data_IF_622825478441
#
_entry.id   IF_622825478441
#
_cell.length_a   1.000
_cell.length_b   1.000
_cell.length_c   1.000
_cell.angle_alpha   90.00
_cell.angle_beta   90.00
_cell.angle_gamma   90.00
#
_symmetry.space_group_name_H-M   'P 1'
#
loop_
_entity.id
_entity.type
_entity.pdbx_description
1 polymer ?
#
# COMPACT_ATOMS: atom_id res chain seq x y z
N UNK A 1 -13.18 3.07 10.97
CA UNK A 1 -13.67 4.01 10.00
C UNK A 1 -12.38 5.17 9.98
N UNK A 2 -11.47 5.21 11.22
CA UNK A 2 -10.45 6.43 10.91
C UNK A 2 -9.80 6.02 10.10
N UNK A 3 -9.26 4.81 9.90
CA UNK A 3 -8.15 4.35 8.79
C UNK A 3 -9.18 4.38 7.18
N UNK A 4 -9.99 4.94 6.87
CA UNK A 4 -10.70 4.91 5.61
C UNK A 4 -10.23 6.51 4.90
N UNK A 5 -10.24 6.77 3.87
CA UNK A 5 -10.15 7.81 3.43
C UNK A 5 -11.64 8.80 3.68
N UNK A 6 -11.65 10.06 3.65
CA UNK A 6 -12.86 10.88 3.45
C UNK A 6 -13.64 10.21 2.68
N UNK A 7 -14.96 10.37 2.54
CA UNK A 7 -15.32 10.13 1.54
C UNK A 7 -17.28 10.43 2.29
N UNK A 8 -18.03 10.20 1.15
CA UNK A 8 -19.67 10.12 1.29
C UNK A 8 -20.04 9.00 2.21
N UNK A 9 -19.64 7.71 3.03
CA UNK A 9 -19.99 7.35 3.70
C UNK A 9 -19.56 7.36 5.14
N UNK A 10 -18.16 7.91 5.14
CA UNK A 10 -18.10 8.35 6.63
C UNK A 10 -17.91 10.05 7.09
N UNK A 11 -18.79 10.65 6.43
CA UNK A 11 -19.39 11.93 6.67
C UNK A 11 -19.76 12.21 7.99
N UNK A 12 -20.00 13.58 8.53
CA UNK A 12 -20.91 13.71 9.69
C UNK A 12 -22.07 13.13 10.02
N UNK A 13 -23.05 13.15 9.14
CA UNK A 13 -23.89 12.74 9.22
C UNK A 13 -24.13 10.87 9.57
N UNK A 14 -22.98 10.39 8.78
CA UNK A 14 -22.41 8.59 8.63
C UNK A 14 -22.05 8.37 10.66
N UNK A 15 -21.05 9.16 10.95
CA UNK A 15 -19.63 9.39 11.76
C UNK A 15 -19.94 10.40 12.47
N UNK A 16 -20.39 11.05 13.17
CA UNK A 16 -19.65 12.52 13.71
C UNK A 16 -18.85 12.64 14.30
N UNK A 17 -18.11 11.45 14.93
CA UNK A 17 -16.44 11.66 15.62
C UNK A 17 -15.46 11.28 14.26
N UNK A 18 -15.99 11.02 13.37
CA UNK A 18 -14.90 10.52 12.06
C UNK A 18 -13.88 12.01 12.18
N UNK A 19 -12.35 11.59 11.99
CA UNK A 19 -11.70 12.71 12.18
C UNK A 19 -10.23 12.37 10.51
N UNK A 20 -10.40 11.02 9.83
CA UNK A 20 -9.66 11.02 9.09
C UNK A 20 -8.01 10.44 9.35
N UNK A 21 -7.49 10.00 10.36
CA UNK A 21 -6.46 9.98 10.55
C UNK A 21 -5.62 9.10 10.20
N UNK A 22 -5.05 9.33 9.04
CA UNK A 22 -3.93 9.00 8.36
C UNK A 22 -3.53 9.92 7.01
N UNK A 23 -2.31 9.24 6.38
CA UNK A 23 -1.97 10.06 5.18
C UNK A 23 -2.60 8.75 4.38
N UNK A 24 -3.78 9.38 3.41
CA UNK A 24 -4.09 7.92 2.25
C UNK A 24 -3.70 8.43 0.60
N UNK A 25 -2.93 7.04 0.14
CA UNK A 25 -2.49 7.24 -1.01
C UNK A 25 -3.56 5.97 -1.65
N UNK A 26 -4.02 7.08 -2.75
CA UNK A 26 -4.47 5.89 -3.74
C UNK A 26 -3.65 5.27 -4.90
N UNK A 27 -3.62 3.93 -4.81
CA UNK A 27 -2.66 3.38 -5.05
C UNK A 27 -2.95 3.40 -7.04
N UNK A 28 -2.14 3.15 -7.46
CA UNK A 28 -2.40 2.56 -9.20
C UNK A 28 -3.12 1.31 -9.11
N UNK A 29 -3.89 1.01 -10.25
CA UNK A 29 -4.53 -0.30 -10.54
C UNK A 29 -4.81 -0.61 -11.82
N UNK A 30 -4.63 -1.92 -11.22
CA UNK A 30 -4.65 -2.93 -12.31
C UNK A 30 -6.12 -3.34 -13.13
N UNK A 31 -6.22 -3.13 -14.35
CA UNK A 31 -7.52 -3.60 -15.16
C UNK A 31 -7.48 -4.40 -16.20
N UNK A 32 -8.02 -5.34 -16.88
CA UNK A 32 -8.26 -5.91 -18.34
C UNK A 32 -8.94 -5.67 -19.41
N UNK A 33 -8.43 -4.61 -20.14
CA UNK A 33 -8.85 -3.92 -21.10
C UNK A 33 -8.63 -4.43 -22.66
N UNK A 34 -9.79 -5.02 -23.37
CA UNK A 34 -9.36 -5.72 -24.45
C UNK A 34 -8.47 -6.73 -24.68
N UNK A 35 -8.32 -7.90 -23.54
CA UNK A 35 -7.43 -8.59 -23.68
C UNK A 35 -6.26 -8.47 -23.07
N UNK A 36 -5.43 -6.78 -22.56
CA UNK A 36 -4.24 -6.72 -21.99
C UNK A 36 -4.64 -6.29 -20.29
N UNK A 37 -3.78 -6.30 -19.73
CA UNK A 37 -3.79 -5.56 -18.59
C UNK A 37 -3.16 -4.61 -18.88
N UNK A 38 -3.83 -3.19 -18.40
CA UNK A 38 -3.65 -1.70 -18.06
C UNK A 38 -3.05 -1.54 -17.24
N UNK A 39 -1.92 -0.63 -16.57
CA UNK A 39 -1.96 -0.26 -15.35
C UNK A 39 -2.70 1.55 -15.56
N UNK A 40 -3.09 1.76 -14.22
CA UNK A 40 -3.85 3.24 -14.27
C UNK A 40 -3.22 3.70 -13.38
N UNK A 41 -2.42 5.13 -13.42
CA UNK A 41 -2.00 6.08 -12.50
C UNK A 41 -2.48 6.85 -12.09
N UNK A 42 -2.69 7.14 -10.79
CA UNK A 42 -3.74 8.46 -10.12
C UNK A 42 -2.61 9.15 -10.59
N UNK A 43 -3.43 10.48 -10.26
CA UNK A 43 -2.75 12.19 -10.70
C UNK A 43 -1.73 12.00 -10.11
N UNK A 44 -1.35 11.64 -8.61
CA UNK A 44 -0.21 12.58 -7.62
C UNK A 44 0.87 11.76 -8.44
N UNK A 45 0.82 10.33 -9.11
CA UNK A 45 2.14 9.48 -9.40
C UNK A 45 2.47 9.78 -10.68
N UNK A 46 1.15 10.54 -11.71
CA UNK A 46 1.58 10.97 -12.73
C UNK A 46 2.69 11.78 -13.51
N UNK A 47 3.32 12.59 -11.87
CA UNK A 47 4.30 13.78 -12.21
C UNK A 47 6.00 13.46 -12.01
N UNK A 48 5.64 12.06 -11.42
CA UNK A 48 7.02 11.28 -11.17
C UNK A 48 7.58 10.55 -12.10
N UNK A 49 6.90 10.22 -13.28
CA UNK A 49 7.73 9.41 -14.79
C UNK A 49 8.03 10.44 -15.26
N UNK A 50 9.52 10.36 -15.66
CA UNK A 50 10.36 11.48 -16.23
C UNK A 50 9.61 11.38 -17.65
N UNK A 51 10.02 12.96 -17.76
CA UNK A 51 9.20 13.36 -19.31
C UNK A 51 10.64 12.92 -20.18
N UNK A 52 10.92 11.84 -20.27
CA UNK A 52 12.02 11.18 -21.64
C UNK A 52 11.65 11.78 -23.05
N UNK A 53 11.09 12.43 -22.87
CA UNK A 53 11.18 13.76 -24.45
C UNK A 53 12.38 14.73 -24.10
N UNK A 54 12.93 15.06 -24.01
CA UNK A 54 14.09 15.68 -24.24
C UNK A 54 13.88 15.87 -25.84
N UNK A 55 13.23 16.60 -26.46
CA UNK A 55 13.84 17.54 -27.79
C UNK A 55 15.37 17.18 -28.54
N UNK A 56 15.42 16.41 -29.37
CA UNK A 56 16.26 16.58 -30.35
C UNK A 56 15.99 16.99 -31.94
N UNK A 57 15.56 18.47 -31.83
CA UNK A 57 15.69 19.01 -32.97
C UNK A 57 16.77 18.01 -34.21
N UNK A 58 16.63 17.53 -35.52
CA UNK A 58 15.27 17.74 -36.80
C UNK A 58 15.85 16.78 -37.43
N UNK A 59 14.95 16.32 -38.54
CA UNK A 59 15.23 16.28 -39.80
C UNK A 59 13.82 15.44 -40.55
N UNK A 60 13.20 15.80 -41.40
CA UNK A 60 12.18 15.15 -41.82
C UNK A 60 12.51 14.25 -42.86
N UNK A 61 11.26 12.92 -43.11
CA UNK A 61 11.03 12.74 -44.32
C UNK A 61 9.82 11.57 -44.06
N UNK A 62 8.26 12.12 -44.54
CA UNK A 62 7.57 11.69 -44.86
C UNK A 62 7.40 10.10 -45.67
N UNK A 63 6.28 9.53 -45.00
CA UNK A 63 5.68 8.51 -45.47
C UNK A 63 4.34 7.93 -44.79
N UNK A 64 3.48 8.29 -45.46
CA UNK A 64 2.05 8.36 -44.85
C UNK A 64 1.71 6.86 -44.86
N UNK A 65 0.80 6.51 -43.34
CA UNK A 65 0.21 5.33 -43.46
C UNK A 65 -0.99 5.55 -42.13
N UNK A 66 -2.20 6.21 -42.53
CA UNK A 66 -3.03 5.59 -42.17
C UNK A 66 -3.78 5.67 -40.80
N UNK A 67 -3.84 6.96 -39.96
CA UNK A 67 -4.68 7.12 -38.97
C UNK A 67 -5.27 5.62 -38.25
N UNK A 68 -4.63 5.87 -37.17
CA UNK A 68 -5.46 5.21 -35.40
C UNK A 68 -5.42 6.17 -34.22
N UNK A 69 -6.79 6.47 -34.26
CA UNK A 69 -6.85 7.80 -33.44
C UNK A 69 -6.63 7.34 -32.10
N UNK A 70 -5.79 7.18 -31.14
CA UNK A 70 -6.39 7.14 -29.55
C UNK A 70 -6.00 6.48 -28.75
N UNK A 71 -4.81 5.78 -29.28
CA UNK A 71 -3.99 4.58 -27.66
C UNK A 71 -3.35 5.66 -27.06
N UNK A 72 -4.12 6.16 -25.92
CA UNK A 72 -3.12 7.18 -24.54
C UNK A 72 -1.97 6.00 -24.31
N UNK A 73 -0.77 6.40 -24.52
CA UNK A 73 0.29 5.79 -24.13
C UNK A 73 0.84 4.99 -22.57
N UNK A 74 -0.03 4.40 -21.94
CA UNK A 74 0.18 3.77 -20.86
C UNK A 74 0.40 1.98 -20.49
N UNK A 75 1.19 1.62 -19.73
CA UNK A 75 1.93 0.52 -19.51
C UNK A 75 1.16 -0.62 -19.53
N UNK A 76 1.08 -1.59 -20.47
CA UNK A 76 0.41 -2.44 -20.66
C UNK A 76 1.01 -4.06 -20.78
N UNK A 77 0.80 -5.43 -20.41
CA UNK A 77 0.62 -6.49 -20.35
C UNK A 77 -0.30 -7.53 -20.75
N UNK A 78 0.78 -8.38 -21.83
CA UNK A 78 -0.11 -9.65 -22.37
C UNK A 78 -0.91 -10.28 -21.31
N UNK A 79 -0.09 -10.92 -20.09
CA UNK A 79 -1.04 -12.05 -19.13
C UNK A 79 -0.57 -11.23 -17.72
N UNK A 80 -1.49 -12.11 -17.09
CA UNK A 80 -1.21 -11.49 -15.44
C UNK A 80 -0.19 -11.96 -14.99
N UNK A 81 0.37 -12.77 -15.56
CA UNK A 81 1.90 -13.52 -15.01
C UNK A 81 3.64 -12.27 -15.32
N UNK A 82 3.04 -11.98 -16.29
CA UNK A 82 3.44 -10.65 -16.88
C UNK A 82 3.47 -9.19 -15.25
N UNK A 83 1.77 -9.37 -15.43
CA UNK A 83 1.59 -7.69 -14.91
C UNK A 83 1.46 -8.16 -13.21
N UNK A 84 1.71 -9.48 -12.58
CA UNK A 84 2.21 -9.57 -11.24
C UNK A 84 3.57 -10.05 -11.03
N UNK A 85 4.32 -10.62 -12.14
CA UNK A 85 5.65 -10.74 -11.75
C UNK A 85 6.47 -9.53 -10.61
N UNK A 86 7.09 -10.39 -9.70
CA UNK A 86 8.13 -10.05 -8.40
C UNK A 86 9.07 -9.16 -8.62
N UNK A 87 9.56 -9.02 -10.10
CA UNK A 87 10.79 -8.17 -10.42
C UNK A 87 10.13 -7.11 -11.05
N UNK A 88 9.36 -6.64 -11.09
CA UNK A 88 8.51 -5.88 -11.70
C UNK A 88 8.80 -3.94 -11.13
N UNK A 89 9.69 -4.18 -9.88
CA UNK A 89 9.84 -3.14 -9.06
C UNK A 89 11.20 -3.13 -8.45
N UNK A 90 11.90 -4.14 -8.24
CA UNK A 90 13.55 -4.17 -8.20
C UNK A 90 13.99 -3.76 -8.87
N UNK A 91 15.13 -2.71 -8.91
CA UNK A 91 16.21 -2.25 -10.05
C UNK A 91 15.08 -1.56 -11.02
N UNK A 92 13.96 -1.98 -11.11
CA UNK A 92 13.45 -1.46 -12.43
C UNK A 92 12.71 0.21 -12.33
N UNK A 93 12.55 1.17 -13.39
CA UNK A 93 12.35 2.35 -13.42
C UNK A 93 11.13 2.80 -12.90
N UNK A 94 10.00 1.64 -13.13
CA UNK A 94 8.62 2.04 -12.49
C UNK A 94 9.13 1.75 -10.96
N UNK A 95 9.61 0.97 -10.46
CA UNK A 95 9.65 0.65 -8.95
C UNK A 95 10.71 2.18 -8.08
N UNK A 96 11.59 2.39 -8.60
CA UNK A 96 12.11 3.60 -8.39
C UNK A 96 11.67 4.77 -8.66
N UNK A 97 10.56 5.19 -9.25
CA UNK A 97 9.21 6.41 -9.46
C UNK A 97 8.38 5.59 -8.17
N UNK A 98 7.82 4.70 -7.97
CA UNK A 98 6.87 4.63 -6.89
C UNK A 98 7.91 4.66 -5.61
N UNK A 99 8.90 4.30 -5.29
CA UNK A 99 9.52 3.88 -4.07
C UNK A 99 10.12 5.89 -3.75
N UNK A 100 10.39 6.57 -4.66
CA UNK A 100 10.39 8.24 -4.90
C UNK A 100 9.05 9.06 -4.51
N UNK A 101 7.97 8.55 -5.15
CA UNK A 101 6.62 9.24 -5.09
C UNK A 101 6.21 9.06 -3.32
N UNK A 102 6.37 7.61 -2.99
CA UNK A 102 5.35 7.14 -2.03
C UNK A 102 6.73 7.81 -0.39
N UNK A 103 7.90 7.43 -0.90
CA UNK A 103 9.15 8.49 0.26
C UNK A 103 8.26 9.66 0.18
N UNK A 104 8.74 10.55 -1.09
CA UNK A 104 8.14 11.83 -1.00
C UNK A 104 6.96 12.46 -0.41
N UNK A 105 5.75 11.68 -0.82
CA UNK A 105 4.48 11.71 0.28
C UNK A 105 4.25 11.81 1.56
N UNK A 106 5.12 10.61 2.37
CA UNK A 106 5.20 10.27 3.28
C UNK A 106 5.80 11.69 4.49
N UNK A 107 7.51 12.02 3.45
CA UNK A 107 7.68 13.01 4.17
C UNK A 107 6.78 14.57 4.19
N UNK A 108 6.58 14.93 2.91
CA UNK A 108 5.28 15.79 3.54
C UNK A 108 4.31 16.07 4.25
N UNK A 109 3.31 14.15 4.20
CA UNK A 109 2.81 14.62 5.28
C UNK A 109 3.10 14.64 6.86
N UNK A 110 4.37 13.83 7.34
CA UNK A 110 4.80 14.10 8.49
C UNK A 110 5.05 15.59 8.51
N UNK A 111 6.05 16.17 7.93
CA UNK A 111 6.29 17.84 7.24
C UNK A 111 5.15 18.82 7.75
N UNK A 112 4.02 18.44 7.15
CA UNK A 112 2.65 19.41 6.93
C UNK A 112 1.95 19.09 8.53
N UNK A 113 2.13 17.58 9.12
CA UNK A 113 0.97 17.16 10.17
C UNK A 113 1.69 17.35 11.40
N UNK A 114 2.90 17.58 11.85
CA UNK A 114 3.96 17.43 12.65
C UNK A 114 3.71 16.10 13.55
N UNK A 115 3.02 15.04 12.73
CA UNK A 115 3.29 13.79 13.66
C UNK A 115 3.60 12.71 12.50
N UNK A 116 4.18 11.62 13.08
CA UNK A 116 4.60 10.79 12.61
C UNK A 116 3.48 10.03 12.25
N UNK A 117 3.72 9.17 10.98
CA UNK A 117 2.72 7.69 10.61
C UNK A 117 3.15 6.44 11.81
N UNK A 118 2.19 6.28 12.44
CA UNK A 118 2.19 4.45 13.42
C UNK A 118 2.20 3.82 12.62
N UNK A 119 1.48 3.58 11.40
CA UNK A 119 1.39 1.94 10.81
C UNK A 119 0.96 2.09 10.01
N UNK A 120 1.31 1.30 8.52
CA UNK A 120 0.94 0.92 6.84
C UNK A 120 -0.32 0.11 7.33
N UNK A 121 -1.58 0.41 6.96
CA UNK A 121 -2.70 -0.53 6.72
C UNK A 121 -2.71 -0.32 5.13
N UNK A 122 -3.29 -1.84 4.50
CA UNK A 122 -3.62 -2.24 3.28
C UNK A 122 -4.37 -3.48 3.00
N UNK A 123 -5.12 -3.32 2.11
CA UNK A 123 -5.78 -4.38 1.53
C UNK A 123 -4.85 -5.28 0.43
N UNK A 124 -4.51 -6.29 0.89
CA UNK A 124 -3.56 -7.04 -0.22
C UNK A 124 -4.32 -6.94 -1.67
N UNK A 125 -3.95 -6.75 -2.71
CA UNK A 125 -4.17 -7.22 -4.03
C UNK A 125 -5.55 -6.54 -4.92
N UNK A 126 -6.50 -6.96 -3.82
CA UNK A 126 -7.81 -6.22 -3.90
C UNK A 126 -8.59 -5.39 -3.04
N UNK A 127 -8.78 -4.33 -3.32
CA UNK A 127 -9.87 -4.01 -2.76
C UNK A 127 -11.07 -4.19 -3.01
N UNK A 128 -12.34 -4.32 -1.81
CA UNK A 128 -13.15 -5.23 -2.35
C UNK A 128 -14.38 -4.46 -1.93
N UNK A 129 -14.44 -3.44 -1.34
CA UNK A 129 -15.30 -2.36 -0.92
C UNK A 129 -15.37 -1.33 -1.31
N UNK A 130 -14.33 -1.11 -1.93
CA UNK A 130 -13.92 0.04 -2.88
C UNK A 130 -14.37 -0.16 -4.18
N UNK A 131 -14.52 -1.13 -4.72
CA UNK A 131 -15.15 -1.62 -5.78
C UNK A 131 -14.24 -2.54 -6.77
N UNK A 132 -14.15 -3.41 -6.08
CA UNK A 132 -13.08 -4.97 -6.31
C UNK A 132 -11.96 -3.94 -7.66
N UNK A 133 -11.23 -3.20 -6.80
CA UNK A 133 -10.10 -2.45 -7.46
C UNK A 133 -9.02 -2.93 -7.02
N UNK A 134 -8.07 -3.80 -8.67
CA UNK A 134 -7.00 -4.43 -8.20
C UNK A 134 -5.70 -3.66 -8.23
N UNK A 135 -5.45 -3.42 -6.79
CA UNK A 135 -3.91 -2.34 -6.74
C UNK A 135 -2.60 -2.74 -7.27
N UNK A 136 -1.97 -2.56 -8.42
CA UNK A 136 -0.67 -2.60 -8.19
C UNK A 136 0.36 -3.24 -7.56
N UNK A 137 0.74 -4.73 -7.16
CA UNK A 137 1.30 -5.67 -6.17
C UNK A 137 2.79 -4.45 -6.30
N UNK A 138 3.22 -4.17 -7.20
CA UNK A 138 4.98 -3.61 -7.46
C UNK A 138 4.55 -2.32 -6.76
N UNK A 139 3.73 -1.71 -6.89
CA UNK A 139 3.20 -0.17 -5.53
C UNK A 139 3.24 -0.77 -4.30
N UNK A 140 2.56 -1.80 -4.04
CA UNK A 140 2.35 -2.27 -2.52
C UNK A 140 3.49 -2.71 -2.02
N UNK A 141 4.37 -3.56 -2.79
CA UNK A 141 5.56 -4.05 -2.57
C UNK A 141 6.47 -2.85 -1.87
N UNK A 142 6.53 -1.61 -3.10
CA UNK A 142 7.61 -0.55 -2.53
C UNK A 142 6.64 0.23 -1.24
N UNK A 143 5.62 0.34 -1.23
CA UNK A 143 5.29 1.02 -0.45
C UNK A 143 5.69 -0.11 1.28
N UNK A 144 5.24 -1.20 1.39
CA UNK A 144 5.83 -2.11 2.28
C UNK A 144 6.85 -1.83 2.43
N UNK A 145 8.31 -2.05 1.99
CA UNK A 145 9.12 -1.32 1.66
C UNK A 145 9.43 -0.64 1.94
N UNK A 146 9.30 0.71 1.76
CA UNK A 146 9.15 2.28 2.24
C UNK A 146 8.99 2.11 3.59
N UNK A 147 7.81 1.88 3.90
CA UNK A 147 7.59 2.05 5.61
C UNK A 147 8.80 0.71 6.24
N UNK A 148 8.33 -0.19 6.39
CA UNK A 148 9.62 -1.07 6.25
C UNK A 148 11.53 -0.30 7.23
N UNK A 149 11.40 0.13 5.68
CA UNK A 149 12.92 1.55 6.05
C UNK A 149 12.60 2.54 7.45
N UNK A 150 11.05 2.55 7.75
CA UNK A 150 11.52 4.01 8.69
C UNK A 150 10.98 3.40 9.84
N UNK A 151 10.76 2.13 10.18
CA UNK A 151 10.25 1.60 10.98
C UNK A 151 8.34 1.06 11.35
N UNK A 152 7.69 1.66 10.26
CA UNK A 152 6.39 1.95 10.57
C UNK A 152 5.61 0.15 10.82
N UNK A 153 5.16 -0.23 11.39
CA UNK A 153 4.59 -2.22 11.11
C UNK A 153 3.56 -1.85 10.07
N UNK A 154 3.81 -2.76 9.88
CA UNK A 154 2.97 -3.14 8.26
C UNK A 154 2.05 -4.31 8.70
N UNK A 155 0.51 -3.47 8.41
CA UNK A 155 -1.17 -4.12 8.70
C UNK A 155 -1.66 -4.56 7.20
N UNK A 156 -1.59 -6.09 7.04
CA UNK A 156 -2.43 -6.40 5.76
C UNK A 156 -3.90 -6.79 6.24
N UNK A 157 -4.86 -5.94 5.79
CA UNK A 157 -6.43 -6.49 5.98
C UNK A 157 -6.56 -7.50 5.43
N UNK A 158 -6.45 -8.85 5.65
CA UNK A 158 -6.50 -10.16 4.49
C UNK A 158 -8.19 -10.43 5.37
N UNK A 159 -8.64 -9.73 5.24
CA UNK A 159 -10.55 -9.99 6.08
C UNK A 159 -11.06 -10.29 4.22
N UNK A 160 -10.59 -9.72 3.47
CA UNK A 160 -11.31 -10.30 2.17
C UNK A 160 -10.50 -10.83 1.41
N UNK A 161 -9.25 -10.65 1.38
CA UNK A 161 -8.16 -11.91 0.47
C UNK A 161 -7.83 -12.74 0.63
N UNK A 162 -7.38 -13.33 2.23
CA UNK A 162 -7.29 -14.45 3.07
C UNK A 162 -7.96 -15.33 2.77
N UNK A 163 -7.71 -16.60 2.83
CA UNK A 163 -8.13 -18.16 3.14
C UNK A 163 -8.55 -18.35 1.54
N UNK A 164 -8.12 -18.37 0.63
CA UNK A 164 -8.04 -18.33 -0.71
C UNK A 164 -9.06 -18.07 -1.93
N UNK A 165 -9.61 -16.95 -0.99
CA UNK A 165 -10.15 -15.90 -2.01
C UNK A 165 -9.61 -15.51 -3.37
N UNK A 166 -8.63 -15.11 -3.33
CA UNK A 166 -7.54 -14.88 -4.78
C UNK A 166 -6.96 -16.13 -4.99
N UNK A 167 -7.30 -17.69 -5.04
CA UNK A 167 -6.68 -18.94 -5.05
C UNK A 167 -5.27 -19.01 -4.49
N UNK A 168 -5.05 -18.28 -3.38
CA UNK A 168 -3.78 -18.45 -2.76
C UNK A 168 -4.38 -18.49 -1.02
N UNK A 169 -3.72 -19.24 0.06
CA UNK A 169 -4.21 -19.13 1.02
C UNK A 169 -4.10 -17.54 1.59
N UNK A 170 -2.99 -16.94 1.38
CA UNK A 170 -2.99 -15.62 1.44
C UNK A 170 -2.51 -14.38 0.43
N UNK A 171 -2.96 -13.17 0.55
CA UNK A 171 -2.30 -12.10 -0.60
C UNK A 171 -0.86 -11.46 -0.58
N UNK A 172 -0.20 -11.92 0.96
CA UNK A 172 0.87 -11.35 1.09
C UNK A 172 1.78 -12.79 0.20
N UNK A 173 1.16 -13.93 -0.30
CA UNK A 173 1.69 -14.79 -0.96
C UNK A 173 2.00 -14.12 -2.59
N UNK A 174 1.13 -13.02 -2.87
CA UNK A 174 0.73 -12.56 -4.09
C UNK A 174 2.06 -11.25 -4.04
N UNK A 175 2.03 -10.64 -3.21
CA UNK A 175 3.14 -9.66 -2.53
C UNK A 175 4.40 -10.31 -2.22
N UNK A 176 4.88 -11.16 -2.01
CA UNK A 176 5.74 -11.63 -1.72
C UNK A 176 6.40 -11.06 -0.66
N UNK A 177 5.51 -10.25 -0.05
CA UNK A 177 6.42 -9.47 1.45
C UNK A 177 5.17 -10.07 2.68
N UNK A 178 5.83 -9.80 3.88
CA UNK A 178 4.64 -10.67 4.89
C UNK A 178 4.52 -9.29 5.96
N UNK A 179 3.34 -9.46 6.22
CA UNK A 179 3.12 -8.22 7.28
C UNK A 179 3.80 -8.41 8.76
N UNK A 180 3.68 -7.57 9.53
CA UNK A 180 3.87 -7.45 10.90
C UNK A 180 2.14 -7.78 11.86
N UNK A 181 1.32 -7.88 10.98
CA UNK A 181 0.22 -7.55 12.12
C UNK A 181 -0.74 -7.55 10.69
N UNK A 182 -1.81 -9.21 10.77
CA UNK A 182 -2.37 -9.52 9.60
C UNK A 182 -4.06 -10.09 9.65
N UNK A 183 -4.86 -9.05 9.77
CA UNK A 183 -6.69 -9.73 9.91
C UNK A 183 -7.36 -10.62 9.03
N UNK A 184 -8.15 -11.27 9.73
CA UNK A 184 -8.16 -12.51 9.01
C UNK A 184 -10.13 -12.70 9.64
N UNK A 185 -11.13 -12.63 8.87
CA UNK A 185 -12.75 -13.37 9.17
C UNK A 185 -12.99 -13.51 8.16
N UNK A 186 -14.50 -13.39 7.65
CA UNK A 186 -15.42 -13.42 6.28
C UNK A 186 -14.77 -15.26 6.13
N UNK A 187 -14.15 -15.47 4.81
CA UNK A 187 -13.74 -17.04 4.39
C UNK A 187 -13.31 -18.13 5.70
N UNK A 188 -12.74 -17.55 6.66
CA UNK A 188 -11.99 -18.10 7.67
C UNK A 188 -12.86 -19.03 8.08
N UNK A 189 -14.25 -18.89 8.72
CA UNK A 189 -15.11 -19.95 8.74
C UNK A 189 -15.93 -20.14 7.90
N UNK A 190 -15.45 -20.30 6.59
CA UNK A 190 -16.65 -20.41 5.32
C UNK A 190 -18.09 -19.89 5.27
N UNK A 191 -18.20 -19.22 5.70
CA UNK A 191 -19.53 -18.55 6.07
C UNK A 191 -20.31 -18.90 7.47
N UNK A 192 -19.83 -20.01 8.09
CA UNK A 192 -20.76 -21.07 9.18
C UNK A 192 -21.00 -20.55 10.55
N UNK A 193 -20.34 -19.28 11.05
CA UNK A 193 -19.65 -18.29 11.90
C UNK A 193 -19.61 -17.26 11.54
N UNK A 194 -19.29 -16.29 12.93
CA UNK A 194 -18.82 -15.24 12.57
C UNK A 194 -17.59 -15.20 13.70
N UNK A 195 -16.41 -15.31 13.11
CA UNK A 195 -15.10 -15.50 13.83
C UNK A 195 -14.18 -14.63 13.42
N UNK A 196 -13.26 -13.66 13.92
CA UNK A 196 -12.19 -13.04 13.32
C UNK A 196 -11.09 -13.39 14.19
N UNK A 197 -10.10 -13.49 13.61
CA UNK A 197 -8.62 -13.27 13.66
C UNK A 197 -7.56 -12.07 13.46
N UNK A 198 -6.99 -11.39 14.10
CA UNK A 198 -5.60 -10.74 14.04
C UNK A 198 -4.33 -11.31 14.49
N UNK A 199 -3.69 -11.88 14.17
CA UNK A 199 -2.25 -12.86 13.80
C UNK A 199 -1.50 -11.21 13.89
N UNK A 200 -0.24 -11.47 15.02
CA UNK A 200 0.58 -10.63 14.99
C UNK A 200 2.25 -10.83 15.30
N UNK A 201 2.83 -10.66 14.94
CA UNK A 201 4.82 -11.05 15.00
C UNK A 201 4.80 -11.12 16.65
N UNK A 202 5.89 -12.06 16.99
CA UNK A 202 6.25 -11.92 18.02
C UNK A 202 6.66 -10.34 18.78
N UNK A 203 7.79 -10.05 18.04
CA UNK A 203 8.27 -8.37 18.34
C UNK A 203 6.80 -7.39 18.76
N UNK A 204 5.75 -7.18 18.05
CA UNK A 204 4.47 -6.68 18.15
C UNK A 204 4.02 -7.12 19.41
N UNK A 205 4.01 -8.65 19.45
CA UNK A 205 3.50 -9.14 20.64
C UNK A 205 4.07 -8.37 22.00
N UNK A 206 5.52 -8.82 22.14
CA UNK A 206 6.71 -8.52 22.96
C UNK A 206 6.42 -7.05 23.47
N UNK A 207 6.14 -5.50 22.39
CA UNK A 207 5.99 -4.62 22.69
C UNK A 207 4.73 -3.99 23.91
N UNK A 208 3.95 -5.37 24.34
CA UNK A 208 3.08 -5.07 25.31
C UNK A 208 3.02 -6.07 26.55
N UNK A 209 4.80 -6.78 26.47
CA UNK A 209 5.10 -7.64 27.58
C UNK A 209 5.70 -6.30 28.88
N UNK A 210 4.99 -6.46 30.13
CA UNK A 210 5.22 -5.83 30.71
C UNK A 210 4.86 -5.81 32.24
N UNK A 211 5.43 -5.93 33.27
CA UNK A 211 5.26 -6.65 34.87
C UNK A 211 3.94 -5.56 35.19
N UNK A 212 3.57 -4.78 34.67
CA UNK A 212 2.05 -4.14 35.73
C UNK A 212 1.28 -4.18 34.38
N UNK A 213 0.26 -5.06 35.12
CA UNK A 213 -1.48 -4.97 34.31
C UNK A 213 -2.06 -3.49 33.65
N UNK A 214 -1.67 -2.79 34.38
CA UNK A 214 -1.77 -0.89 33.64
C UNK A 214 -0.99 -0.51 32.04
N UNK A 215 0.44 -0.74 32.55
CA UNK A 215 1.10 -0.96 31.35
C UNK A 215 0.80 -1.74 29.83
N UNK A 216 0.04 -2.75 30.46
CA UNK A 216 -0.27 -3.99 29.12
C UNK A 216 -1.29 -3.27 27.90
N UNK A 217 -2.02 -2.63 28.93
CA UNK A 217 -3.50 -2.17 28.33
C UNK A 217 -2.97 -0.66 27.78
N UNK A 218 -1.97 0.03 27.88
CA UNK A 218 -1.96 1.22 27.29
C UNK A 218 -1.14 1.67 25.62
N UNK A 219 -2.21 2.38 25.04
CA UNK A 219 -1.42 2.26 23.40
C UNK A 219 -0.46 3.35 23.28
N UNK A 220 0.26 3.77 24.46
CA UNK A 220 1.13 4.36 24.14
C UNK A 220 2.12 4.35 24.63
N UNK A 221 2.98 3.23 25.40
CA UNK A 221 4.31 2.19 25.72
C UNK A 221 4.67 1.94 24.72
N UNK A 222 4.14 1.97 23.55
CA UNK A 222 4.62 1.13 22.16
C UNK A 222 5.94 1.92 22.02
N UNK A 223 7.52 0.79 22.19
CA UNK A 223 8.42 1.12 21.66
C UNK A 223 8.88 2.03 20.28
N UNK A 224 8.36 1.20 19.67
CA UNK A 224 8.32 2.17 18.20
C UNK A 224 7.75 3.13 18.21
N UNK A 225 7.51 4.05 18.62
CA UNK A 225 7.10 4.89 18.74
C UNK A 225 8.38 6.32 19.32
N UNK A 226 8.94 5.95 19.92
CA UNK A 226 10.13 6.46 20.36
C UNK A 226 11.56 6.25 20.09
N UNK A 227 12.13 6.83 18.82
CA UNK A 227 13.05 6.86 18.26
C UNK A 227 12.98 8.06 17.86
N UNK A 228 13.53 8.95 19.05
CA UNK A 228 13.75 10.72 19.22
C UNK A 228 14.25 10.61 20.43
N UNK A 229 15.45 9.98 20.63
CA UNK A 229 17.03 10.63 21.36
C UNK A 229 16.60 10.18 23.23
N UNK A 230 17.67 9.54 23.15
CA UNK A 230 18.52 9.36 24.58
C UNK A 230 19.75 8.66 24.46
N UNK A 231 20.69 9.33 24.81
CA UNK A 231 22.20 8.74 24.86
C UNK A 231 22.38 7.91 25.65
N UNK A 232 23.91 6.95 25.26
CA UNK A 232 24.28 5.83 25.71
C UNK A 232 24.37 6.08 26.99
N UNK A 233 23.60 5.09 28.40
CA UNK A 233 23.58 5.27 29.62
C UNK A 233 25.20 4.24 29.82
N UNK A 234 25.89 4.91 29.92
CA UNK A 234 27.14 4.42 30.85
C UNK A 234 27.23 3.76 31.97
N UNK A 235 27.88 3.00 32.21
CA UNK A 235 28.19 1.73 33.27
C UNK A 235 27.27 1.23 34.39
N UNK A 236 27.54 -0.29 34.83
CA UNK A 236 28.49 -0.85 35.38
C UNK A 236 28.61 -1.83 35.90
#
# INVERSE_FOLDING_TARGET
>A
MDCAAPSGFNGRLQSPWYAGRGLFLEPPYLSIKRGRWRLALPEWLRGTGGDSSSSSSSSSSSSSSSSNRGEEGGLSWGSREEAFCPDRDRGTPLGAAYAAAIDAAIDAHEASSGARLGALLLEPVLQGAGGMLCADPAFQRELVRSCRRRGIPIIFDEVFTGCWRLGVASGAAILGEDPDIACYAKLLTAGVAPLAVTLAREEVFAAFEGQDKVRAAQPQTCPLAYSSGQEPAVRG
#
